data_IF_999243078815
#
_entry.id   IF_999243078815
#
_cell.length_a   1.000
_cell.length_b   1.000
_cell.length_c   1.000
_cell.angle_alpha   90.00
_cell.angle_beta   90.00
_cell.angle_gamma   90.00
#
_symmetry.space_group_name_H-M   'P 1'
#
loop_
_entity.id
_entity.type
_entity.pdbx_description
1 polymer ?
#
# COMPACT_ATOMS: atom_id res chain seq x y z
N UNK A 1 38.41 -45.51 -46.58
CA UNK A 1 37.79 -44.22 -47.23
C UNK A 1 36.65 -43.76 -45.94
N UNK A 2 36.72 -42.73 -45.48
CA UNK A 2 36.22 -41.62 -43.89
C UNK A 2 34.87 -40.58 -44.87
N UNK A 3 34.03 -40.38 -44.26
CA UNK A 3 32.67 -39.88 -43.98
C UNK A 3 31.87 -39.89 -43.32
N UNK A 4 31.24 -39.68 -42.15
CA UNK A 4 31.74 -38.17 -41.44
C UNK A 4 30.34 -37.94 -40.53
N UNK A 5 31.17 -37.64 -39.28
CA UNK A 5 30.39 -37.16 -38.57
C UNK A 5 30.75 -36.13 -37.07
N UNK A 6 29.56 -34.79 -38.00
CA UNK A 6 29.84 -33.40 -37.89
C UNK A 6 29.37 -32.89 -36.60
N UNK A 7 30.29 -33.02 -35.44
CA UNK A 7 29.80 -32.19 -34.35
C UNK A 7 29.69 -30.99 -34.64
N UNK A 8 28.69 -30.36 -33.72
CA UNK A 8 28.67 -28.54 -34.25
C UNK A 8 28.85 -28.31 -32.80
N UNK A 9 30.20 -27.97 -32.31
CA UNK A 9 30.85 -27.18 -31.61
C UNK A 9 29.93 -25.75 -31.33
N UNK A 10 29.84 -25.34 -29.87
CA UNK A 10 29.43 -23.69 -29.67
C UNK A 10 30.13 -22.69 -29.80
N UNK A 11 29.76 -21.37 -30.17
CA UNK A 11 30.96 -20.61 -30.50
C UNK A 11 31.81 -19.67 -29.58
N UNK A 12 32.91 -19.74 -29.63
CA UNK A 12 33.25 -18.65 -28.84
C UNK A 12 33.59 -17.23 -28.95
N UNK A 13 32.84 -16.92 -27.18
CA UNK A 13 33.04 -15.71 -27.12
C UNK A 13 34.54 -15.03 -26.91
N UNK A 14 34.58 -13.98 -27.97
CA UNK A 14 36.08 -13.03 -27.33
C UNK A 14 35.76 -12.65 -26.07
N UNK A 15 36.78 -12.62 -25.21
CA UNK A 15 36.67 -11.39 -23.76
C UNK A 15 37.65 -10.38 -24.19
N UNK A 16 37.28 -9.37 -24.27
CA UNK A 16 38.06 -8.33 -24.23
C UNK A 16 38.65 -8.02 -22.58
N UNK A 17 39.82 -8.07 -22.17
CA UNK A 17 40.64 -7.63 -21.12
C UNK A 17 41.69 -6.31 -20.83
N UNK A 18 40.09 -5.15 -21.11
CA UNK A 18 41.17 -4.09 -20.70
C UNK A 18 39.53 -2.67 -20.01
N UNK A 19 39.47 -3.03 -19.18
CA UNK A 19 38.78 -1.91 -18.40
C UNK A 19 38.16 -2.15 -17.10
N UNK A 20 39.55 -2.16 -16.24
CA UNK A 20 39.76 -2.49 -14.57
C UNK A 20 38.43 -1.02 -13.98
N UNK A 21 38.05 -0.97 -13.69
CA UNK A 21 37.82 0.38 -12.85
C UNK A 21 36.31 0.72 -12.96
N UNK A 22 35.19 0.33 -12.42
CA UNK A 22 34.24 0.70 -11.96
C UNK A 22 33.31 -0.26 -10.93
N UNK A 23 33.23 0.81 -9.75
CA UNK A 23 32.64 0.48 -8.65
C UNK A 23 30.94 0.19 -8.48
N UNK A 24 30.34 -1.04 -8.13
CA UNK A 24 28.79 -1.32 -8.57
C UNK A 24 28.08 -0.57 -7.62
N UNK A 25 27.38 0.74 -8.77
CA UNK A 25 26.46 1.36 -8.45
C UNK A 25 25.19 0.20 -7.37
N UNK A 26 25.50 0.62 -6.80
CA UNK A 26 23.79 0.14 -5.84
C UNK A 26 22.51 0.85 -6.40
N UNK A 27 21.95 0.69 -7.68
CA UNK A 27 20.52 1.19 -8.16
C UNK A 27 19.83 0.71 -7.06
N UNK A 28 19.54 1.75 -5.80
CA UNK A 28 18.35 1.35 -4.74
C UNK A 28 17.52 2.38 -5.71
N UNK A 29 15.89 2.07 -4.94
CA UNK A 29 14.79 2.71 -5.83
C UNK A 29 14.92 4.38 -5.17
N UNK A 30 15.49 5.33 -6.13
CA UNK A 30 15.62 6.98 -5.43
C UNK A 30 13.74 7.00 -4.70
N UNK A 31 13.54 7.18 -3.31
CA UNK A 31 12.52 7.84 -3.25
C UNK A 31 12.20 9.51 -3.18
N UNK A 32 11.67 9.89 -3.46
CA UNK A 32 11.54 11.44 -3.56
C UNK A 32 12.86 12.48 -3.37
N UNK A 33 12.99 13.25 -3.92
CA UNK A 33 13.96 13.98 -3.26
C UNK A 33 13.85 14.44 -1.50
N UNK A 34 14.46 13.97 -0.87
CA UNK A 34 13.88 14.80 0.62
C UNK A 34 14.27 16.13 0.92
N UNK A 35 12.99 16.58 0.33
CA UNK A 35 13.04 18.63 0.11
C UNK A 35 14.22 18.93 1.10
N UNK A 36 15.14 19.98 0.54
CA UNK A 36 15.84 20.90 1.01
C UNK A 36 14.95 21.98 1.69
N UNK A 37 14.62 21.95 3.06
CA UNK A 37 14.20 22.54 3.96
C UNK A 37 14.42 24.21 3.54
N UNK A 38 13.78 24.92 2.61
CA UNK A 38 13.66 26.54 2.83
C UNK A 38 12.84 26.97 4.06
N UNK A 39 13.63 27.48 4.85
CA UNK A 39 13.53 28.49 5.89
C UNK A 39 12.10 29.43 6.21
N UNK A 40 11.75 30.01 4.79
CA UNK A 40 10.82 30.46 4.38
C UNK A 40 9.32 29.74 3.94
N UNK A 41 10.02 28.20 3.61
CA UNK A 41 8.45 27.33 3.81
C UNK A 41 8.03 27.06 5.10
N UNK A 42 9.18 27.03 5.96
CA UNK A 42 8.44 26.96 7.21
C UNK A 42 7.72 28.08 8.10
N UNK A 43 8.47 29.19 8.05
CA UNK A 43 6.91 29.92 8.69
C UNK A 43 6.12 29.84 7.64
N UNK A 44 5.88 30.06 6.46
CA UNK A 44 4.47 29.70 5.68
C UNK A 44 3.93 28.24 6.01
N UNK A 45 4.84 27.54 6.15
CA UNK A 45 3.99 26.12 6.89
C UNK A 45 2.77 26.57 8.63
N UNK A 46 3.79 27.70 8.57
CA UNK A 46 3.14 28.00 10.34
C UNK A 46 1.56 28.80 10.05
N UNK A 47 1.03 29.66 8.75
CA UNK A 47 -0.20 29.83 8.71
C UNK A 47 -1.16 28.90 8.41
N UNK A 48 -0.85 28.18 7.22
CA UNK A 48 -2.10 26.94 6.89
C UNK A 48 -2.00 26.08 7.52
N UNK A 49 -0.99 25.52 8.52
CA UNK A 49 -1.15 24.59 9.78
C UNK A 49 -1.97 25.37 10.60
N UNK A 50 -1.83 26.27 10.92
CA UNK A 50 -2.46 27.06 12.05
C UNK A 50 -4.02 27.33 11.92
N UNK A 51 -3.99 27.60 10.25
CA UNK A 51 -5.77 27.39 10.10
C UNK A 51 -6.61 26.50 9.67
N UNK A 52 -5.80 24.93 10.09
CA UNK A 52 -6.49 23.81 9.68
C UNK A 52 -7.27 23.49 11.32
N UNK A 53 -8.28 23.51 10.71
CA UNK A 53 -9.65 23.27 11.93
C UNK A 53 -10.05 21.51 11.66
N UNK A 54 -9.98 21.02 12.66
CA UNK A 54 -10.79 19.37 12.92
C UNK A 54 -12.20 19.88 12.90
N UNK A 55 -12.68 18.95 11.46
CA UNK A 55 -13.94 18.80 10.99
C UNK A 55 -14.04 17.12 11.22
N UNK A 56 -15.39 16.37 11.73
CA UNK A 56 -15.62 15.31 11.45
C UNK A 56 -14.39 14.09 11.06
N UNK A 57 -13.16 14.41 12.08
CA UNK A 57 -12.50 13.46 11.47
C UNK A 57 -11.17 13.69 10.36
N UNK A 58 -11.83 14.94 9.67
CA UNK A 58 -10.76 15.45 8.90
C UNK A 58 -10.16 16.95 9.51
N UNK A 59 -8.88 17.45 8.72
CA UNK A 59 -8.36 18.82 8.93
C UNK A 59 -8.71 19.58 7.48
N UNK A 60 -9.22 20.43 7.84
CA UNK A 60 -10.33 21.61 6.92
C UNK A 60 -9.62 22.91 7.04
N UNK A 61 -9.31 23.32 5.75
CA UNK A 61 -9.07 25.20 5.84
C UNK A 61 -9.53 25.17 4.87
N UNK A 62 -10.53 26.52 5.58
CA UNK A 62 -10.90 27.23 5.07
C UNK A 62 -10.34 28.42 4.54
N UNK A 63 -10.79 29.25 3.12
CA UNK A 63 -9.75 30.77 2.50
C UNK A 63 -11.47 31.18 1.70
N UNK A 64 -11.21 32.39 1.50
CA UNK A 64 -11.83 33.14 0.83
C UNK A 64 -12.13 32.14 -0.85
N UNK A 65 -10.77 31.89 -1.47
CA UNK A 65 -10.56 31.34 -2.50
C UNK A 65 -10.65 29.78 -2.44
N UNK A 66 -10.15 28.59 -1.93
CA UNK A 66 -10.68 27.32 -1.63
C UNK A 66 -10.61 27.27 -0.25
N UNK A 67 -11.48 25.92 -1.05
CA UNK A 67 -11.40 25.14 0.54
C UNK A 67 -10.91 23.92 0.65
N UNK A 68 -9.64 23.60 1.23
CA UNK A 68 -8.78 21.84 1.55
C UNK A 68 -9.32 21.14 2.76
N UNK A 69 -9.69 19.94 1.92
CA UNK A 69 -9.97 18.81 2.69
C UNK A 69 -8.72 17.67 3.20
N UNK A 70 -8.44 17.72 4.17
CA UNK A 70 -7.35 16.40 4.27
C UNK A 70 -7.87 15.26 5.57
N UNK A 71 -7.72 13.89 4.27
CA UNK A 71 -8.61 12.71 5.16
C UNK A 71 -7.75 12.44 5.95
N UNK A 72 -8.33 11.66 6.80
CA UNK A 72 -6.98 10.50 7.94
C UNK A 72 -5.88 10.14 7.00
N UNK A 73 -6.30 9.34 6.36
CA UNK A 73 -5.17 9.12 5.11
C UNK A 73 -4.23 9.83 4.66
N UNK A 74 -3.71 11.01 5.05
CA UNK A 74 -3.44 11.96 3.91
C UNK A 74 -3.63 12.53 3.25
N UNK A 75 -4.43 11.96 1.77
CA UNK A 75 -5.30 12.11 1.35
C UNK A 75 -5.80 14.10 1.13
N UNK A 76 -5.50 14.74 -0.01
CA UNK A 76 -5.99 16.22 -0.08
C UNK A 76 -6.47 16.60 -1.22
N UNK A 77 -8.33 16.92 -0.77
CA UNK A 77 -8.76 17.66 -1.89
C UNK A 77 -9.38 19.05 -1.85
N UNK A 78 -9.23 19.78 -2.86
CA UNK A 78 -9.60 20.83 -2.75
C UNK A 78 -11.11 21.34 -3.81
N UNK A 79 -12.27 21.69 -2.80
CA UNK A 79 -13.14 22.25 -3.08
C UNK A 79 -13.48 23.25 -3.64
N UNK A 80 -13.55 24.07 -4.70
CA UNK A 80 -13.72 25.35 -5.16
C UNK A 80 -15.05 25.92 -4.34
N UNK A 81 -14.91 27.40 -3.71
CA UNK A 81 -16.38 27.80 -3.80
C UNK A 81 -16.80 28.53 -4.82
N UNK A 82 -18.06 28.39 -5.36
CA UNK A 82 -18.52 29.24 -5.83
C UNK A 82 -19.16 30.73 -5.26
N UNK A 83 -18.15 31.46 -6.10
CA UNK A 83 -18.58 32.97 -5.15
C UNK A 83 -19.79 33.16 -5.98
N UNK A 84 -20.36 33.59 -4.66
CA UNK A 84 -22.09 34.52 -5.07
C UNK A 84 -21.87 35.06 -3.91
N UNK A 85 -21.57 36.34 -4.04
CA UNK A 85 -22.20 37.52 -3.37
C UNK A 85 -23.24 38.29 -3.87
N UNK A 86 -24.33 39.23 -3.36
CA UNK A 86 -24.84 39.48 -3.94
C UNK A 86 -24.99 41.51 -2.89
N UNK A 87 -24.52 42.35 -3.93
CA UNK A 87 -24.41 43.71 -3.32
C UNK A 87 -24.88 44.49 -4.30
N UNK A 88 -26.52 44.38 -3.59
CA UNK A 88 -27.26 46.12 -4.19
C UNK A 88 -26.91 46.13 -6.00
N UNK A 89 -26.77 47.20 -6.48
CA UNK A 89 -27.23 48.06 -7.62
C UNK A 89 -25.64 47.62 -8.53
N UNK A 90 -24.52 46.60 -7.91
CA UNK A 90 -23.24 46.24 -8.51
C UNK A 90 -23.02 45.30 -7.98
N UNK A 91 -22.74 44.07 -9.18
CA UNK A 91 -22.02 42.89 -9.13
C UNK A 91 -21.31 42.61 -9.15
N UNK A 92 -19.77 43.19 -8.20
CA UNK A 92 -18.36 42.77 -8.21
C UNK A 92 -18.12 41.92 -8.05
N UNK A 93 -18.26 40.51 -8.68
CA UNK A 93 -17.42 39.28 -8.97
C UNK A 93 -17.32 39.36 -10.30
N UNK A 94 -16.02 39.13 -10.70
CA UNK A 94 -15.29 37.90 -10.93
C UNK A 94 -15.76 37.87 -12.57
N UNK A 95 -15.85 39.10 -13.41
CA UNK A 95 -16.35 38.40 -14.74
C UNK A 95 -14.44 37.65 -15.12
N UNK A 96 -13.89 38.39 -15.16
CA UNK A 96 -12.11 37.95 -15.23
C UNK A 96 -11.81 35.85 -14.94
N UNK A 97 -12.47 35.84 -13.93
CA UNK A 97 -11.93 34.62 -13.08
C UNK A 97 -13.56 33.44 -13.47
N UNK A 98 -14.35 34.08 -13.87
CA UNK A 98 -15.06 33.26 -14.53
C UNK A 98 -14.81 32.85 -16.38
N UNK A 99 -14.52 33.56 -16.78
CA UNK A 99 -13.51 33.89 -18.21
C UNK A 99 -12.57 33.02 -18.14
N UNK A 100 -11.60 33.13 -17.46
CA UNK A 100 -10.19 32.03 -17.23
C UNK A 100 -10.76 30.78 -16.60
N UNK A 101 -11.61 30.51 -16.09
CA UNK A 101 -12.25 29.38 -15.82
C UNK A 101 -12.82 28.43 -17.05
N UNK A 102 -13.67 29.08 -18.48
CA UNK A 102 -14.28 28.75 -19.39
C UNK A 102 -13.50 28.83 -20.29
N UNK A 103 -12.04 29.30 -20.05
CA UNK A 103 -10.96 29.14 -20.69
C UNK A 103 -10.37 27.80 -19.89
N UNK A 104 -10.20 27.10 -19.04
CA UNK A 104 -9.33 26.22 -18.87
C UNK A 104 -8.22 26.05 -17.59
N UNK A 105 -8.12 27.44 -17.46
CA UNK A 105 -7.31 28.14 -16.20
C UNK A 105 -7.99 27.92 -15.21
N UNK A 106 -7.14 27.26 -13.71
CA UNK A 106 -7.63 27.12 -12.76
C UNK A 106 -6.91 28.55 -11.68
N UNK A 107 -7.73 30.13 -11.47
CA UNK A 107 -7.14 30.78 -10.87
C UNK A 107 -6.69 31.06 -9.76
N UNK A 108 -6.57 29.50 -9.29
CA UNK A 108 -6.42 29.02 -7.58
C UNK A 108 -5.30 28.49 -7.44
N UNK A 109 -5.13 27.96 -8.88
CA UNK A 109 -3.49 26.94 -9.01
C UNK A 109 -2.29 27.09 -8.38
N UNK A 110 -1.73 28.25 -8.12
CA UNK A 110 -0.53 28.52 -7.61
C UNK A 110 -0.53 28.29 -5.67
N UNK A 111 -2.17 28.99 -5.53
CA UNK A 111 -1.88 28.62 -3.96
C UNK A 111 -2.44 27.54 -3.64
N UNK A 112 -2.97 26.33 -4.13
CA UNK A 112 -3.36 24.89 -4.13
C UNK A 112 -1.86 24.58 -4.25
N UNK A 113 -1.59 24.42 -5.03
CA UNK A 113 -0.09 23.64 -5.08
C UNK A 113 0.81 24.28 -3.95
N UNK A 114 0.67 25.84 -3.54
CA UNK A 114 1.32 26.05 -2.16
C UNK A 114 1.04 25.30 -1.02
N UNK A 115 -0.51 25.39 -0.61
CA UNK A 115 -1.00 24.64 0.13
C UNK A 115 -0.52 22.75 0.35
N UNK A 116 -0.97 22.50 -0.78
CA UNK A 116 -0.56 21.24 -0.94
C UNK A 116 0.96 20.94 -0.72
N UNK A 117 2.01 21.45 -1.13
CA UNK A 117 3.67 21.53 -0.86
C UNK A 117 3.63 21.67 1.56
N UNK A 118 2.95 23.12 1.10
CA UNK A 118 3.56 22.92 2.94
C UNK A 118 2.71 22.32 3.72
N UNK A 119 1.51 21.55 3.24
CA UNK A 119 1.01 19.81 4.09
C UNK A 119 1.75 18.84 3.67
N UNK A 120 2.21 18.62 2.67
CA UNK A 120 3.20 17.18 2.38
C UNK A 120 3.89 16.69 3.69
N UNK A 121 4.15 17.37 4.52
CA UNK A 121 5.05 16.70 5.47
C UNK A 121 3.70 16.24 6.19
N UNK A 122 2.92 16.77 6.56
CA UNK A 122 1.56 16.68 7.73
C UNK A 122 0.92 15.38 7.45
N UNK A 123 0.73 15.59 6.01
CA UNK A 123 -0.08 14.13 5.18
C UNK A 123 0.60 13.18 5.24
N UNK A 124 2.21 13.00 5.30
CA UNK A 124 2.54 11.78 4.96
C UNK A 124 2.36 11.22 6.83
N UNK A 125 2.78 12.20 7.59
CA UNK A 125 2.56 11.72 9.51
C UNK A 125 1.37 10.76 9.54
N UNK A 126 0.24 11.46 8.84
CA UNK A 126 -1.77 11.22 9.25
C UNK A 126 -1.63 10.19 8.30
N UNK A 127 -0.98 9.44 7.11
CA UNK A 127 -0.91 8.87 6.21
C UNK A 127 0.06 7.27 7.36
N UNK A 128 0.95 7.51 7.69
CA UNK A 128 1.21 6.50 8.64
C UNK A 128 0.84 6.03 9.45
N UNK A 129 0.48 6.96 10.43
CA UNK A 129 -0.75 6.67 11.18
C UNK A 129 -1.72 5.68 11.07
N UNK A 130 -2.73 6.47 10.06
CA UNK A 130 -3.50 6.07 9.10
C UNK A 130 -3.78 4.50 9.00
N UNK A 131 -2.46 3.48 8.49
CA UNK A 131 -2.00 2.96 8.07
C UNK A 131 -1.66 1.97 9.26
N UNK A 132 -0.88 2.66 10.05
CA UNK A 132 -0.55 1.68 11.40
C UNK A 132 -1.89 1.47 12.17
N UNK A 133 -3.13 2.08 12.18
CA UNK A 133 -4.10 2.13 12.53
C UNK A 133 -4.87 1.48 11.62
N UNK A 134 -4.99 0.39 10.12
CA UNK A 134 -5.72 0.24 9.53
C UNK A 134 -5.25 -1.45 9.45
N UNK A 135 -4.04 -1.76 9.54
CA UNK A 135 -2.86 -2.66 9.91
C UNK A 135 -3.24 -3.17 11.43
N UNK A 136 -3.21 -2.54 12.61
CA UNK A 136 -3.66 -2.83 13.35
C UNK A 136 -5.40 -3.75 13.79
N UNK A 137 -6.16 -2.92 12.96
CA UNK A 137 -7.36 -3.29 12.79
C UNK A 137 -7.61 -4.52 11.95
N UNK A 138 -6.98 -4.69 10.93
CA UNK A 138 -7.02 -6.16 10.05
C UNK A 138 -6.45 -6.95 11.11
N UNK A 139 -5.34 -7.38 11.41
CA UNK A 139 -5.12 -7.83 12.48
C UNK A 139 -5.70 -8.43 13.49
N UNK A 140 -6.32 -7.49 14.15
CA UNK A 140 -7.45 -8.40 14.94
C UNK A 140 -8.51 -8.67 14.45
N UNK A 141 -9.11 -8.45 13.34
CA UNK A 141 -10.51 -8.90 12.83
C UNK A 141 -9.69 -10.47 11.78
N UNK A 142 -8.67 -10.38 11.82
CA UNK A 142 -8.46 -11.67 11.00
C UNK A 142 -8.82 -12.84 11.88
N UNK A 143 -8.49 -13.36 12.70
CA UNK A 143 -8.91 -14.18 13.37
C UNK A 143 -10.72 -14.41 13.45
N UNK A 144 -11.46 -13.44 13.64
CA UNK A 144 -12.91 -13.98 13.11
C UNK A 144 -13.23 -13.79 11.79
N UNK A 145 -12.86 -12.96 10.88
CA UNK A 145 -12.55 -13.42 9.48
C UNK A 145 -12.80 -15.09 9.22
N UNK A 146 -11.52 -15.74 9.92
CA UNK A 146 -10.89 -17.41 9.42
C UNK A 146 -11.69 -17.87 10.15
N UNK A 147 -12.85 -17.90 11.34
CA UNK A 147 -13.31 -18.28 12.05
C UNK A 147 -15.10 -18.17 11.23
N UNK A 148 -15.38 -17.76 10.64
CA UNK A 148 -16.09 -17.31 9.66
C UNK A 148 -16.34 -18.53 8.50
N UNK A 149 -15.23 -18.78 7.58
CA UNK A 149 -14.82 -19.34 6.73
C UNK A 149 -14.77 -20.67 7.01
N UNK A 150 -14.47 -20.97 8.18
CA UNK A 150 -14.19 -22.68 8.68
C UNK A 150 -15.89 -22.64 9.33
N UNK A 151 -16.77 -21.96 9.79
CA UNK A 151 -18.23 -22.08 10.08
C UNK A 151 -19.02 -22.24 8.80
N UNK A 152 -18.27 -21.50 8.04
CA UNK A 152 -19.64 -21.67 6.28
C UNK A 152 -18.53 -23.04 5.83
N UNK A 153 -17.49 -23.53 6.12
CA UNK A 153 -17.28 -25.01 5.49
C UNK A 153 -17.76 -25.82 6.12
N UNK A 154 -17.95 -25.94 7.39
CA UNK A 154 -18.66 -26.91 8.33
C UNK A 154 -19.99 -26.91 7.96
N UNK A 155 -20.59 -26.05 7.57
CA UNK A 155 -22.17 -25.93 7.47
C UNK A 155 -22.79 -26.83 5.85
N UNK A 156 -21.83 -26.70 5.17
CA UNK A 156 -22.03 -27.18 3.80
C UNK A 156 -22.26 -28.58 3.88
N UNK A 157 -21.68 -29.24 5.38
CA UNK A 157 -21.04 -31.12 4.90
C UNK A 157 -20.81 -31.49 4.15
N UNK A 158 -19.80 -31.37 3.05
CA UNK A 158 -19.48 -31.69 1.94
C UNK A 158 -18.30 -31.58 2.02
N UNK A 159 -17.47 -32.80 1.80
CA UNK A 159 -16.06 -33.01 1.76
C UNK A 159 -15.02 -31.84 1.11
N UNK A 160 -15.59 -31.77 -0.26
CA UNK A 160 -14.41 -30.19 -0.64
C UNK A 160 -14.57 -29.20 -0.07
N UNK A 161 -15.73 -29.22 0.65
CA UNK A 161 -15.96 -27.48 1.23
C UNK A 161 -14.59 -27.36 2.10
N UNK A 162 -13.86 -28.52 3.14
CA UNK A 162 -12.65 -28.43 3.50
C UNK A 162 -11.44 -28.33 2.91
N UNK A 163 -11.51 -29.14 1.86
CA UNK A 163 -10.43 -28.76 0.81
C UNK A 163 -10.23 -27.65 0.41
N UNK A 164 -11.67 -26.79 0.15
CA UNK A 164 -10.91 -25.16 -0.51
C UNK A 164 -11.11 -23.96 0.79
N UNK A 165 -11.60 -24.77 2.15
CA UNK A 165 -11.03 -23.99 3.10
C UNK A 165 -9.30 -23.92 3.69
N UNK A 166 -8.82 -25.18 3.58
CA UNK A 166 -7.57 -25.21 3.36
C UNK A 166 -6.79 -24.27 2.20
N UNK A 167 -7.35 -24.69 1.45
CA UNK A 167 -6.29 -23.98 0.38
C UNK A 167 -6.55 -22.27 0.15
N UNK A 168 -7.64 -21.82 1.15
CA UNK A 168 -8.02 -20.03 1.08
C UNK A 168 -6.93 -20.21 2.15
N UNK A 169 -6.85 -20.41 3.16
CA UNK A 169 -5.60 -20.39 4.66
C UNK A 169 -4.37 -20.81 3.89
N UNK A 170 -4.25 -21.27 3.06
CA UNK A 170 -2.67 -21.53 2.42
C UNK A 170 -2.28 -20.25 1.53
N UNK A 171 -3.60 -19.96 0.63
CA UNK A 171 -3.40 -18.50 0.00
C UNK A 171 -3.37 -17.28 0.50
N UNK A 172 -4.65 -17.07 1.94
CA UNK A 172 -4.37 -15.90 2.59
C UNK A 172 -2.58 -16.01 3.18
N UNK A 173 -1.95 -17.41 3.39
CA UNK A 173 -0.82 -16.74 4.22
C UNK A 173 0.75 -16.81 3.19
N UNK A 174 0.20 -16.98 1.61
CA UNK A 174 1.45 -17.37 1.17
C UNK A 174 1.73 -15.98 0.11
N UNK A 175 0.30 -14.91 0.30
CA UNK A 175 0.02 -13.75 -0.59
C UNK A 175 0.67 -12.73 0.73
N UNK A 176 0.97 -13.22 1.46
CA UNK A 176 1.38 -12.23 2.63
C UNK A 176 2.92 -12.02 2.38
N UNK A 177 3.07 -10.74 2.24
CA UNK A 177 4.38 -9.85 1.81
C UNK A 177 5.78 -10.39 3.09
N UNK A 178 6.86 -10.46 2.33
CA UNK A 178 7.36 -11.29 2.82
C UNK A 178 9.02 -10.22 3.31
N UNK A 179 9.80 -10.34 4.22
CA UNK A 179 11.20 -9.13 4.62
C UNK A 179 11.07 -8.69 5.69
N UNK A 180 11.90 -7.61 6.02
CA UNK A 180 11.78 -7.30 7.95
C UNK A 180 12.42 -6.03 7.81
N UNK A 181 12.39 -4.96 6.60
CA UNK A 181 12.49 -3.85 6.61
C UNK A 181 10.99 -2.74 6.82
N UNK A 182 9.86 -3.44 6.36
CA UNK A 182 9.12 -2.48 6.57
C UNK A 182 7.78 -2.56 7.13
N UNK A 183 7.11 -2.03 7.83
CA UNK A 183 5.89 -1.91 8.86
C UNK A 183 5.00 -3.03 7.72
N UNK A 184 4.31 -2.94 6.66
CA UNK A 184 3.61 -3.73 6.02
C UNK A 184 4.40 -5.58 6.30
N UNK A 185 5.94 -5.32 5.96
CA UNK A 185 6.51 -6.72 5.96
C UNK A 185 6.55 -7.39 7.40
N UNK A 186 6.40 -6.80 8.81
CA UNK A 186 6.28 -7.02 10.06
C UNK A 186 4.58 -7.43 10.71
N UNK A 187 3.98 -6.66 9.86
CA UNK A 187 2.84 -7.29 10.00
C UNK A 187 1.99 -8.69 9.09
N UNK A 188 2.74 -8.85 8.06
CA UNK A 188 2.55 -9.96 7.03
C UNK A 188 3.23 -10.68 7.96
N UNK A 189 4.21 -10.79 8.72
CA UNK A 189 4.87 -11.97 9.37
C UNK A 189 3.80 -12.22 10.06
N UNK A 190 3.44 -11.46 11.41
CA UNK A 190 1.92 -11.63 12.12
C UNK A 190 0.98 -11.94 11.72
N UNK A 191 0.13 -11.17 10.60
CA UNK A 191 -1.04 -12.21 10.00
C UNK A 191 -0.50 -13.62 9.39
N UNK A 192 0.41 -14.23 9.02
CA UNK A 192 0.97 -15.24 8.90
C UNK A 192 1.05 -16.60 10.45
N UNK A 193 1.72 -16.15 10.65
CA UNK A 193 1.78 -16.62 12.12
C UNK A 193 0.36 -16.77 12.99
N UNK A 194 -0.66 -15.44 13.09
CA UNK A 194 -1.85 -15.82 13.73
C UNK A 194 -2.50 -16.68 12.55
N UNK A 195 -2.54 -16.70 11.01
CA UNK A 195 -3.28 -18.15 10.63
C UNK A 195 -2.67 -19.48 11.10
N UNK A 196 -1.30 -20.01 11.13
CA UNK A 196 -0.83 -20.78 11.72
C UNK A 196 -1.32 -21.79 12.93
N UNK A 197 -1.50 -20.11 13.70
CA UNK A 197 -1.76 -20.47 15.22
C UNK A 197 -3.20 -20.79 15.22
N UNK A 198 -4.01 -20.31 14.20
CA UNK A 198 -5.56 -20.21 14.32
C UNK A 198 -5.70 -21.73 13.73
N UNK A 199 -4.89 -22.22 12.39
CA UNK A 199 -5.32 -23.50 11.99
C UNK A 199 -4.37 -24.53 12.92
N UNK A 200 -3.55 -24.58 13.91
CA UNK A 200 -3.23 -25.32 14.60
C UNK A 200 -4.56 -25.77 15.95
N UNK A 201 -5.19 -24.54 16.39
CA UNK A 201 -6.16 -24.33 16.60
C UNK A 201 -7.24 -24.72 16.54
N UNK A 202 -7.82 -24.82 15.39
CA UNK A 202 -8.98 -25.48 15.06
C UNK A 202 -9.24 -26.42 14.15
N UNK A 203 -7.70 -26.68 13.02
CA UNK A 203 -7.97 -27.25 12.58
C UNK A 203 -6.36 -28.64 12.91
N UNK A 204 -6.70 -29.46 14.34
CA UNK A 204 -5.19 -30.09 14.81
C UNK A 204 -4.75 -30.89 13.58
N UNK A 205 -3.71 -31.47 13.44
CA UNK A 205 -3.33 -32.36 12.43
C UNK A 205 -3.02 -33.91 12.53
N UNK A 206 -3.90 -34.29 13.71
CA UNK A 206 -4.91 -35.75 13.80
C UNK A 206 -6.02 -35.57 13.78
N UNK A 207 -7.05 -34.87 13.28
CA UNK A 207 -7.89 -34.54 12.77
C UNK A 207 -8.33 -34.64 11.90
N UNK A 208 -9.44 -35.08 10.86
CA UNK A 208 -10.46 -35.02 9.90
C UNK A 208 -9.90 -33.49 9.26
N UNK A 209 -9.98 -32.63 9.91
CA UNK A 209 -10.30 -31.01 9.61
C UNK A 209 -8.75 -30.48 8.79
N UNK A 210 -7.94 -31.18 9.86
CA UNK A 210 -6.48 -31.14 9.78
C UNK A 210 -5.99 -30.97 8.17
N UNK A 211 -4.43 -30.79 7.48
CA UNK A 211 -4.08 -30.69 6.50
C UNK A 211 -3.21 -32.24 6.69
N UNK A 212 -3.17 -33.14 5.58
CA UNK A 212 -2.12 -34.52 5.27
C UNK A 212 -0.71 -33.98 4.76
N UNK A 213 0.04 -34.71 5.02
CA UNK A 213 1.21 -35.02 4.93
C UNK A 213 1.37 -34.19 3.52
N UNK A 214 0.89 -34.78 2.75
CA UNK A 214 0.63 -34.97 1.31
C UNK A 214 0.45 -33.74 0.82
N UNK A 215 -0.94 -33.16 1.69
CA UNK A 215 -1.56 -32.01 0.98
C UNK A 215 -0.31 -30.70 1.56
N UNK A 216 0.22 -30.97 2.40
CA UNK A 216 1.40 -29.64 2.83
C UNK A 216 2.49 -29.86 1.86
N UNK A 217 2.79 -30.87 1.61
CA UNK A 217 3.88 -31.32 0.02
C UNK A 217 3.86 -30.74 -1.03
N UNK A 218 2.44 -30.93 -1.31
CA UNK A 218 2.14 -30.26 -2.28
C UNK A 218 2.11 -28.75 -2.35
N UNK A 219 1.15 -28.03 -1.34
CA UNK A 219 0.92 -26.72 -1.21
C UNK A 219 2.49 -25.84 -1.16
N UNK A 220 3.14 -26.55 -0.55
CA UNK A 220 5.01 -26.35 -0.58
C UNK A 220 5.46 -26.07 -1.32
N UNK A 221 5.53 -27.03 -2.89
CA UNK A 221 5.54 -27.22 -3.42
C UNK A 221 4.79 -25.88 -4.55
N UNK A 222 4.26 -25.85 -4.64
CA UNK A 222 3.76 -24.63 -5.27
C UNK A 222 3.32 -22.92 -4.72
N UNK A 223 4.04 -22.73 -3.54
CA UNK A 223 4.37 -21.64 -2.93
C UNK A 223 5.03 -20.68 -3.62
N UNK A 224 4.42 -18.98 -3.40
CA UNK A 224 5.05 -18.13 -4.05
C UNK A 224 6.56 -17.50 -3.07
N UNK A 225 5.72 -17.83 -1.44
CA UNK A 225 6.47 -17.74 -0.64
C UNK A 225 7.90 -18.08 -0.04
N UNK A 226 9.05 -17.54 0.32
CA UNK A 226 10.35 -18.05 0.25
C UNK A 226 10.03 -19.14 1.75
N UNK A 227 9.29 -18.54 2.36
CA UNK A 227 9.19 -19.28 3.84
C UNK A 227 8.53 -20.83 3.54
N UNK A 228 8.59 -21.61 3.98
CA UNK A 228 8.03 -22.94 4.28
C UNK A 228 6.64 -22.95 4.71
N UNK A 229 4.89 -22.95 4.05
CA UNK A 229 4.37 -23.43 5.14
C UNK A 229 4.33 -24.61 6.19
N UNK A 230 4.24 -24.31 7.38
CA UNK A 230 4.30 -25.48 8.44
C UNK A 230 3.58 -25.58 9.56
N UNK A 231 2.42 -25.20 9.69
CA UNK A 231 1.10 -24.88 10.54
C UNK A 231 1.32 -25.75 11.71
N UNK A 232 1.97 -26.97 11.57
CA UNK A 232 2.15 -28.30 12.22
C UNK A 232 3.73 -28.33 12.92
N UNK A 233 4.37 -27.26 11.80
CA UNK A 233 6.02 -27.81 12.66
C UNK A 233 5.82 -26.07 14.33
N UNK A 234 7.09 -26.93 15.11
CA UNK A 234 6.70 -26.07 16.40
C UNK A 234 6.81 -24.06 16.58
#
# INVERSE_FOLDING_TARGET
MRRGLDALAPPRVHLDPSAAGQTPRTNAPSGPPLYRRDPDDIAKLSHYVRRLRREKGNLVFRDTAFTAVITPDGSLRFDDKPNFRWHGTGATFDVTDAVLRALGNDPYGYEKRRFARATAALRVRMRRRFNAKMLRTALGELPHKLARLLRAAKAKKHPSALVTLRRLYFQLWDECLEGTHNARAKAATRARAAIERFIRRNLPAASRLGYTKAELRELNRKRSSKQRFEPYGR
#
